data_IF_340350410707
#
_entry.id   IF_340350410707
#
_cell.length_a   1.000
_cell.length_b   1.000
_cell.length_c   1.000
_cell.angle_alpha   90.00
_cell.angle_beta   90.00
_cell.angle_gamma   90.00
#
_symmetry.space_group_name_H-M   'P 1'
#
loop_
_entity.id
_entity.type
_entity.pdbx_description
1 polymer ?
#
# COMPACT_ATOMS: atom_id res chain seq x y z
N UNK A 1 -20.09 -22.12 -33.08
CA UNK A 1 -20.50 -20.91 -32.43
C UNK A 1 -21.12 -21.95 -31.47
N UNK A 2 -21.75 -22.96 -31.15
CA UNK A 2 -22.06 -23.92 -29.90
C UNK A 2 -20.82 -24.63 -29.25
N UNK A 3 -19.70 -25.04 -30.16
CA UNK A 3 -18.48 -25.71 -29.44
C UNK A 3 -17.24 -24.59 -28.79
N UNK A 4 -17.57 -23.32 -29.43
CA UNK A 4 -16.80 -22.11 -28.47
C UNK A 4 -17.42 -21.50 -27.22
N UNK A 5 -18.90 -21.50 -27.27
CA UNK A 5 -19.51 -21.55 -25.88
C UNK A 5 -18.59 -22.32 -24.65
N UNK A 6 -19.21 -23.70 -25.53
CA UNK A 6 -18.74 -25.01 -24.27
C UNK A 6 -17.84 -24.94 -24.18
N UNK A 7 -16.77 -24.62 -24.85
CA UNK A 7 -14.91 -24.26 -24.34
C UNK A 7 -15.11 -23.27 -23.60
N UNK A 8 -15.57 -22.22 -24.04
CA UNK A 8 -15.64 -20.62 -22.57
C UNK A 8 -16.11 -21.02 -21.27
N UNK A 9 -17.17 -21.70 -21.65
CA UNK A 9 -18.22 -22.17 -20.09
C UNK A 9 -17.00 -23.54 -19.21
N UNK A 10 -15.88 -23.88 -19.73
CA UNK A 10 -15.09 -24.83 -19.11
C UNK A 10 -14.21 -24.23 -18.10
N UNK A 11 -13.47 -22.91 -19.35
CA UNK A 11 -12.51 -22.15 -18.97
C UNK A 11 -12.89 -21.15 -17.53
N UNK A 12 -14.52 -20.49 -17.94
CA UNK A 12 -14.47 -20.11 -16.88
C UNK A 12 -15.17 -20.91 -15.59
N UNK A 13 -15.72 -22.12 -15.56
CA UNK A 13 -15.67 -22.88 -14.52
C UNK A 13 -14.01 -23.34 -13.51
N UNK A 14 -13.16 -23.29 -14.68
CA UNK A 14 -12.08 -23.69 -14.36
C UNK A 14 -11.54 -22.50 -12.94
N UNK A 15 -11.91 -21.19 -13.55
CA UNK A 15 -11.41 -19.85 -13.28
C UNK A 15 -11.93 -19.63 -11.95
N UNK A 16 -13.21 -20.13 -11.93
CA UNK A 16 -14.12 -19.72 -10.69
C UNK A 16 -14.03 -20.99 -9.36
N UNK A 17 -13.60 -22.21 -9.70
CA UNK A 17 -13.20 -23.04 -8.95
C UNK A 17 -11.67 -22.93 -8.41
N UNK A 18 -11.05 -22.22 -9.40
CA UNK A 18 -9.54 -21.46 -8.84
C UNK A 18 -9.60 -20.40 -7.48
N UNK A 19 -10.33 -19.13 -8.15
CA UNK A 19 -11.11 -18.37 -7.32
C UNK A 19 -11.42 -18.82 -5.79
N UNK A 20 -12.21 -19.56 -6.01
CA UNK A 20 -13.02 -20.19 -4.71
C UNK A 20 -11.98 -20.92 -3.47
N UNK A 21 -10.95 -22.01 -4.15
CA UNK A 21 -10.00 -22.27 -3.53
C UNK A 21 -9.25 -21.01 -2.83
N UNK A 22 -8.49 -20.41 -3.99
CA UNK A 22 -7.22 -18.97 -3.13
C UNK A 22 -8.85 -17.85 -1.98
N UNK A 23 -9.55 -18.05 -2.23
CA UNK A 23 -10.39 -17.12 -0.71
C UNK A 23 -10.22 -18.74 -0.02
N UNK A 24 -10.28 -20.02 0.18
CA UNK A 24 -10.33 -20.56 1.06
C UNK A 24 -8.99 -20.88 1.41
N UNK A 25 -7.57 -20.84 0.87
CA UNK A 25 -6.18 -20.25 1.33
C UNK A 25 -6.39 -18.83 1.80
N UNK A 26 -6.96 -17.60 1.70
CA UNK A 26 -6.86 -16.53 2.29
C UNK A 26 -7.82 -16.53 3.42
N UNK A 27 -8.78 -17.36 3.74
CA UNK A 27 -9.80 -17.02 5.14
C UNK A 27 -9.10 -17.68 6.18
N UNK A 28 -8.07 -19.14 5.78
CA UNK A 28 -7.49 -19.86 6.27
C UNK A 28 -6.39 -18.83 6.90
N UNK A 29 -5.48 -18.09 6.52
CA UNK A 29 -4.48 -17.75 6.06
C UNK A 29 -4.86 -15.81 6.93
N UNK A 30 -5.92 -15.84 7.25
CA UNK A 30 -6.46 -14.50 8.01
C UNK A 30 -6.89 -15.02 9.57
N UNK A 31 -7.02 -16.26 9.76
CA UNK A 31 -7.81 -16.98 10.77
C UNK A 31 -5.88 -17.03 11.99
N UNK A 32 -5.16 -17.67 10.84
CA UNK A 32 -3.63 -17.57 11.39
C UNK A 32 -2.94 -16.70 11.71
N UNK A 33 -3.35 -15.74 11.09
CA UNK A 33 -2.84 -14.04 11.52
C UNK A 33 -3.30 -13.34 12.91
N UNK A 34 -4.51 -14.01 13.01
CA UNK A 34 -5.77 -13.40 14.25
C UNK A 34 -5.22 -14.06 15.67
N UNK A 35 -4.83 -15.58 15.23
CA UNK A 35 -4.35 -16.31 16.44
C UNK A 35 -2.71 -15.46 16.82
N UNK A 36 -2.06 -15.47 15.60
CA UNK A 36 -0.56 -14.87 15.90
C UNK A 36 -0.77 -13.37 16.24
N UNK A 37 -1.51 -12.48 16.24
CA UNK A 37 -1.70 -11.20 16.54
C UNK A 37 -1.84 -11.52 17.79
N UNK A 38 -2.88 -12.44 18.31
CA UNK A 38 -3.23 -12.46 20.25
C UNK A 38 -1.86 -12.66 20.79
N UNK A 39 -1.24 -13.87 20.24
CA UNK A 39 -0.10 -14.46 21.17
C UNK A 39 0.75 -13.46 20.89
N UNK A 40 0.77 -11.99 20.30
CA UNK A 40 1.79 -11.04 20.19
C UNK A 40 1.45 -10.19 20.96
N UNK A 41 0.47 -9.94 21.16
CA UNK A 41 -0.63 -8.67 22.18
C UNK A 41 -0.35 -9.09 23.93
N UNK A 42 -0.60 -10.64 23.84
CA UNK A 42 0.12 -11.51 25.47
C UNK A 42 1.52 -11.26 25.81
N UNK A 43 1.99 -11.42 24.60
CA UNK A 43 3.67 -11.55 24.84
C UNK A 43 3.82 -9.54 24.96
N UNK A 44 3.69 -8.79 24.49
CA UNK A 44 3.12 -7.57 24.68
C UNK A 44 2.85 -6.82 25.70
N UNK A 45 1.93 -7.39 26.57
CA UNK A 45 0.98 -7.27 27.60
C UNK A 45 2.07 -7.93 29.16
N UNK A 46 2.90 -8.93 28.89
CA UNK A 46 4.04 -9.61 29.71
C UNK A 46 4.99 -8.64 30.02
N UNK A 47 5.41 -8.37 28.45
CA UNK A 47 6.57 -7.69 28.93
C UNK A 47 6.52 -6.06 29.38
N UNK A 48 5.17 -4.99 29.40
CA UNK A 48 4.83 -4.15 29.88
C UNK A 48 4.78 -4.58 31.20
N UNK A 49 4.42 -5.24 31.68
CA UNK A 49 4.13 -5.34 32.73
C UNK A 49 5.57 -5.47 33.58
N UNK A 50 6.23 -6.36 33.32
CA UNK A 50 7.45 -6.62 33.64
C UNK A 50 8.24 -5.18 33.34
N UNK A 51 7.92 -3.97 32.54
CA UNK A 51 8.89 -3.53 32.53
C UNK A 51 8.48 -2.26 33.90
N UNK A 52 7.29 -2.37 33.94
CA UNK A 52 6.01 -1.66 35.00
C UNK A 52 7.53 -1.53 36.35
N UNK A 53 6.81 -2.64 36.61
CA UNK A 53 7.53 -3.26 38.02
C UNK A 53 9.30 -3.28 38.10
N UNK A 54 9.75 -3.47 36.89
CA UNK A 54 11.57 -2.82 37.12
C UNK A 54 11.66 -1.84 36.91
N UNK A 55 10.43 -0.52 36.77
CA UNK A 55 10.38 0.82 36.96
C UNK A 55 10.87 1.37 38.19
N UNK A 56 9.23 0.49 38.97
CA UNK A 56 9.03 0.88 40.27
C UNK A 56 10.18 0.23 41.35
N UNK A 57 10.84 -1.03 40.94
CA UNK A 57 11.76 -1.67 41.80
C UNK A 57 13.22 -0.60 41.44
N UNK A 58 13.40 0.02 40.18
CA UNK A 58 14.74 0.96 39.83
C UNK A 58 14.16 2.52 40.43
N UNK A 59 13.30 2.44 41.55
CA UNK A 59 12.94 4.21 41.54
C UNK A 59 12.82 5.16 40.40
N UNK A 60 12.87 4.36 39.06
CA UNK A 60 12.97 5.27 38.26
C UNK A 60 11.23 5.90 37.96
N UNK A 61 10.99 6.67 38.93
CA UNK A 61 9.79 8.00 38.90
C UNK A 61 10.03 8.50 37.52
N UNK A 62 10.04 8.00 36.29
CA UNK A 62 9.86 8.18 35.28
C UNK A 62 8.83 9.03 34.91
N UNK A 63 8.63 10.29 35.62
CA UNK A 63 7.78 11.54 34.46
C UNK A 63 8.47 11.45 33.71
N UNK A 64 7.17 11.51 32.53
CA UNK A 64 7.33 11.57 30.99
C UNK A 64 7.50 12.88 31.37
N UNK A 65 8.74 13.47 31.92
CA UNK A 65 9.21 15.28 31.51
C UNK A 65 10.53 15.07 30.44
N UNK A 66 10.85 15.12 29.02
CA UNK A 66 11.28 14.93 28.33
C UNK A 66 13.21 15.45 29.07
N UNK A 67 14.05 14.17 28.65
CA UNK A 67 15.62 14.80 29.27
C UNK A 67 16.17 15.55 27.98
N UNK A 68 16.12 17.10 28.03
CA UNK A 68 17.06 17.88 27.46
C UNK A 68 17.99 17.86 28.15
N UNK A 69 19.83 17.11 27.09
CA UNK A 69 21.03 17.41 28.14
C UNK A 69 22.05 16.77 28.38
N UNK A 70 23.43 16.28 28.20
CA UNK A 70 24.16 16.83 27.38
C UNK A 70 25.42 16.45 27.15
N UNK A 71 25.56 16.45 26.05
CA UNK A 71 27.14 15.87 25.11
C UNK A 71 27.58 17.05 24.45
N UNK A 72 28.87 17.39 25.01
CA UNK A 72 29.40 18.76 24.59
C UNK A 72 30.67 18.66 23.05
N UNK A 73 30.22 19.57 22.13
CA UNK A 73 30.57 19.27 21.34
C UNK A 73 30.68 20.97 20.29
N UNK A 74 31.27 21.98 20.34
CA UNK A 74 30.81 23.31 19.52
C UNK A 74 31.04 23.22 18.51
N UNK A 75 29.85 23.41 18.15
CA UNK A 75 29.96 24.48 16.40
C UNK A 75 28.35 24.40 16.09
N UNK A 76 27.41 25.19 15.88
CA UNK A 76 26.88 25.75 15.31
C UNK A 76 25.06 25.11 15.08
N UNK A 77 24.63 24.57 15.64
CA UNK A 77 23.09 23.40 16.18
C UNK A 77 22.20 24.31 14.66
N UNK A 78 22.41 23.57 13.67
CA UNK A 78 20.86 23.49 12.90
C UNK A 78 20.03 22.52 13.64
N UNK A 79 19.06 23.57 13.94
CA UNK A 79 17.99 22.09 14.55
C UNK A 79 17.31 21.53 13.34
N UNK A 80 17.71 19.87 13.70
CA UNK A 80 16.88 18.67 12.48
C UNK A 80 15.79 18.27 13.11
N UNK A 81 14.52 17.98 11.94
CA UNK A 81 13.46 17.57 12.39
C UNK A 81 13.31 16.08 11.42
N UNK A 82 12.79 15.06 11.89
CA UNK A 82 12.74 14.02 11.00
C UNK A 82 11.13 13.70 10.30
N UNK A 83 10.94 13.67 9.19
CA UNK A 83 10.18 13.48 8.52
C UNK A 83 9.44 12.54 8.66
N UNK A 84 7.75 12.33 9.15
CA UNK A 84 6.48 11.68 9.61
C UNK A 84 6.46 10.68 8.46
N UNK A 85 6.03 9.76 8.18
CA UNK A 85 5.15 9.11 7.05
C UNK A 85 3.93 9.15 6.92
N UNK A 86 3.96 9.77 6.22
CA UNK A 86 2.27 10.17 5.36
C UNK A 86 1.22 9.34 4.15
N UNK A 87 2.53 8.39 4.29
CA UNK A 87 1.88 7.04 2.88
C UNK A 87 0.74 6.19 3.15
N UNK A 88 -0.45 6.05 2.47
CA UNK A 88 -1.82 5.90 2.80
C UNK A 88 -2.55 6.61 3.81
N UNK A 89 -2.02 7.56 3.77
CA UNK A 89 -3.21 8.73 4.40
C UNK A 89 -3.85 9.88 3.21
N UNK A 90 -5.24 9.95 3.77
CA UNK A 90 -5.82 11.12 3.04
C UNK A 90 -4.77 12.20 3.15
N UNK A 91 -5.28 13.13 1.84
CA UNK A 91 -4.10 14.27 1.71
C UNK A 91 -4.43 15.44 3.25
N UNK A 92 -5.49 15.51 3.51
CA UNK A 92 -5.97 16.12 4.76
C UNK A 92 -5.17 15.85 5.85
N UNK A 93 -4.95 14.76 6.51
CA UNK A 93 -4.69 13.84 7.37
C UNK A 93 -2.94 14.01 7.05
N UNK A 94 -2.47 13.68 6.18
CA UNK A 94 -0.80 13.94 5.74
C UNK A 94 -0.68 15.76 5.99
N UNK A 95 -1.26 16.63 5.75
CA UNK A 95 -1.34 17.99 6.08
C UNK A 95 -0.94 18.05 7.81
N UNK A 96 -1.73 18.22 8.10
CA UNK A 96 -2.03 17.70 9.44
C UNK A 96 -0.87 17.43 10.58
N UNK A 97 -0.77 16.06 10.10
CA UNK A 97 1.32 15.31 10.24
C UNK A 97 2.07 16.01 10.33
N UNK A 98 2.23 16.94 9.11
CA UNK A 98 3.33 17.54 8.85
C UNK A 98 3.29 18.87 9.35
N UNK A 99 2.31 19.22 9.37
CA UNK A 99 2.15 20.92 10.19
C UNK A 99 2.49 20.49 11.89
N UNK A 100 1.85 19.28 12.23
CA UNK A 100 2.16 18.43 13.93
C UNK A 100 4.03 18.61 13.74
N UNK A 101 4.41 17.87 12.84
CA UNK A 101 5.93 18.12 13.22
C UNK A 101 6.90 19.34 12.73
N UNK A 102 6.03 20.30 12.37
CA UNK A 102 6.86 21.72 12.46
C UNK A 102 7.46 21.27 10.14
N UNK A 103 6.82 20.52 9.75
CA UNK A 103 7.29 20.73 8.49
C UNK A 103 5.90 21.52 7.43
N UNK A 104 5.70 21.54 6.08
CA UNK A 104 5.30 22.35 5.32
C UNK A 104 4.69 21.21 4.24
N UNK A 105 3.77 21.20 3.68
CA UNK A 105 3.32 20.41 2.39
C UNK A 105 4.03 21.50 1.09
N UNK A 106 4.65 20.51 0.45
CA UNK A 106 5.24 21.33 -0.39
C UNK A 106 4.46 21.50 -2.51
N UNK A 107 5.17 20.57 -3.16
CA UNK A 107 4.17 20.21 -4.33
C UNK A 107 3.58 18.93 -4.16
N UNK A 108 2.30 18.84 -4.60
CA UNK A 108 1.48 17.91 -4.34
C UNK A 108 0.60 17.77 -5.78
N UNK A 109 1.65 16.56 -6.68
CA UNK A 109 1.18 15.75 -8.09
C UNK A 109 0.26 14.70 -7.69
N UNK A 110 -0.61 15.02 -8.57
CA UNK A 110 -1.69 13.82 -8.78
C UNK A 110 -0.99 12.68 -10.02
N UNK A 111 -1.57 11.25 -9.51
CA UNK A 111 -1.23 10.63 -10.38
C UNK A 111 -2.40 9.25 -10.60
N UNK A 112 -2.79 8.98 -11.34
CA UNK A 112 -3.17 7.78 -12.17
C UNK A 112 -3.02 6.48 -11.66
N UNK A 113 -3.18 5.89 -10.07
CA UNK A 113 -2.50 4.65 -9.82
C UNK A 113 -3.84 3.99 -9.32
N UNK A 114 -3.24 2.59 -9.72
CA UNK A 114 -4.83 1.40 -9.48
C UNK A 114 -3.95 0.56 -8.60
N UNK A 115 -3.83 0.68 -7.26
CA UNK A 115 -2.91 -0.44 -6.68
C UNK A 115 -4.13 -1.06 -5.41
N UNK A 116 -4.23 -1.67 -4.96
CA UNK A 116 -4.92 -2.48 -3.70
C UNK A 116 -5.13 -2.04 -2.66
N UNK A 117 -5.74 -1.51 -2.32
CA UNK A 117 -6.15 -0.82 -0.68
C UNK A 117 -5.73 0.87 -0.78
N UNK A 118 -5.60 1.54 -2.28
CA UNK A 118 -5.33 2.52 -1.86
C UNK A 118 -6.33 3.15 -2.13
N UNK A 119 -7.16 4.50 -1.71
CA UNK A 119 -8.13 5.29 -2.38
C UNK A 119 -7.96 5.85 -2.91
N UNK A 120 -9.19 6.88 -3.63
CA UNK A 120 -8.70 8.55 -4.56
C UNK A 120 -8.38 9.36 -3.22
N UNK A 121 -7.21 9.92 -3.31
CA UNK A 121 -6.94 11.04 -2.46
C UNK A 121 -5.85 10.83 -1.28
N UNK A 122 -5.91 9.58 -1.34
CA UNK A 122 -4.52 9.29 -0.80
C UNK A 122 -2.94 9.48 -1.25
N UNK A 123 -2.70 9.41 -0.53
CA UNK A 123 -0.49 9.98 -0.68
C UNK A 123 -0.46 8.03 -0.99
N UNK A 124 0.27 8.46 -2.05
CA UNK A 124 1.25 7.07 -2.53
C UNK A 124 2.87 7.58 -2.53
N UNK A 125 3.08 8.41 -2.48
CA UNK A 125 4.48 8.58 -2.50
C UNK A 125 4.54 10.22 -1.92
N UNK A 126 6.05 10.31 -0.82
CA UNK A 126 6.21 11.71 -0.34
C UNK A 126 8.06 11.82 -0.85
N UNK A 127 8.23 13.05 -0.90
CA UNK A 127 9.36 13.36 -1.17
C UNK A 127 9.69 14.59 -0.35
N UNK A 128 10.65 14.73 0.86
CA UNK A 128 11.22 13.93 1.29
C UNK A 128 10.99 12.23 2.05
N UNK A 129 11.82 11.10 2.09
CA UNK A 129 11.25 10.12 1.99
C UNK A 129 11.10 10.19 3.68
N UNK A 130 10.68 9.27 4.74
CA UNK A 130 9.91 8.87 5.56
C UNK A 130 11.31 8.99 6.91
N UNK A 131 11.73 9.23 7.76
CA UNK A 131 13.23 9.06 8.60
C UNK A 131 14.11 10.26 8.01
N UNK A 132 13.69 10.87 7.07
CA UNK A 132 14.87 11.83 6.34
C UNK A 132 15.08 12.83 7.14
N UNK A 133 16.30 13.26 7.44
CA UNK A 133 16.81 14.17 8.64
C UNK A 133 16.74 15.82 7.54
N UNK A 134 15.83 16.25 8.67
CA UNK A 134 15.21 17.85 6.90
C UNK A 134 15.13 19.28 8.23
N UNK A 135 15.49 20.19 7.55
CA UNK A 135 15.73 21.47 8.38
C UNK A 135 13.87 21.94 8.80
N UNK A 136 13.78 22.01 10.33
CA UNK A 136 12.39 22.82 10.23
C UNK A 136 11.75 24.07 9.38
N UNK A 137 10.29 23.38 8.82
CA UNK A 137 9.52 24.21 7.94
C UNK A 137 10.13 23.81 6.45
N UNK A 138 10.96 22.73 6.35
CA UNK A 138 11.47 22.08 5.25
C UNK A 138 9.81 21.52 4.30
N UNK A 139 9.93 21.50 3.09
CA UNK A 139 8.95 21.41 2.11
C UNK A 139 8.70 19.67 1.70
N UNK A 140 7.72 19.16 1.72
CA UNK A 140 7.36 17.89 1.69
C UNK A 140 6.74 17.82 0.61
N UNK A 141 7.20 16.83 -0.64
CA UNK A 141 6.26 16.87 -1.79
C UNK A 141 5.58 15.51 -1.67
N UNK A 142 4.28 15.52 -2.36
CA UNK A 142 3.27 14.67 -2.05
C UNK A 142 2.34 13.91 -3.64
N UNK A 143 2.66 12.94 -3.96
CA UNK A 143 2.00 12.43 -4.81
C UNK A 143 0.76 11.49 -4.55
N UNK A 144 -0.24 11.91 -4.70
CA UNK A 144 -1.68 11.82 -4.35
C UNK A 144 -2.25 10.76 -6.00
N UNK A 145 -3.09 9.85 -5.24
CA UNK A 145 -3.77 8.86 -6.04
C UNK A 145 -5.11 9.61 -6.72
N UNK A 146 -5.43 10.02 -7.94
CA UNK A 146 -6.27 10.35 -8.76
C UNK A 146 -6.77 8.93 -9.04
N UNK A 147 -7.87 9.26 -9.97
CA UNK A 147 -9.01 8.46 -10.41
C UNK A 147 -8.07 9.06 -12.19
N UNK A 148 -8.15 7.43 -12.62
CA UNK A 148 -7.89 7.61 -13.97
C UNK A 148 -8.88 7.72 -14.63
N UNK A 149 -8.63 8.20 -15.95
CA UNK A 149 -9.43 8.93 -17.13
C UNK A 149 -9.67 7.41 -17.83
N UNK A 150 -8.83 6.72 -17.42
CA UNK A 150 -8.99 5.37 -18.13
C UNK A 150 -10.27 4.43 -18.04
N UNK A 151 -11.50 4.51 -19.07
CA UNK A 151 -12.10 3.28 -18.54
C UNK A 151 -12.07 2.19 -19.53
N UNK A 152 -11.74 1.16 -19.14
CA UNK A 152 -11.51 -0.06 -19.31
C UNK A 152 -11.83 -0.22 -20.67
N UNK A 153 -11.18 -0.40 -22.20
CA UNK A 153 -11.93 -1.10 -23.30
C UNK A 153 -12.84 -2.12 -22.96
N UNK A 154 -14.04 -2.19 -23.11
CA UNK A 154 -14.31 -3.44 -22.74
C UNK A 154 -14.96 -3.97 -24.18
N UNK A 155 -14.43 -3.13 -25.47
CA UNK A 155 -15.12 -3.55 -27.11
C UNK A 155 -14.37 -5.14 -26.55
N UNK A 156 -14.85 -6.02 -27.82
CA UNK A 156 -13.95 -7.96 -27.88
C UNK A 156 -12.62 -7.33 -28.69
N UNK A 157 -12.29 -5.75 -28.78
CA UNK A 157 -11.17 -5.99 -29.91
C UNK A 157 -9.84 -5.26 -28.42
N UNK A 158 -10.58 -5.42 -27.37
CA UNK A 158 -9.38 -4.44 -26.03
C UNK A 158 -8.36 -6.09 -26.35
N UNK A 159 -7.18 -5.02 -25.82
CA UNK A 159 -5.85 -6.13 -25.75
C UNK A 159 -5.78 -6.63 -24.27
N UNK A 160 -7.08 -6.31 -23.58
CA UNK A 160 -7.28 -6.69 -22.30
C UNK A 160 -8.37 -7.88 -22.42
N UNK A 161 -8.94 -7.88 -23.32
CA UNK A 161 -9.97 -9.28 -23.35
C UNK A 161 -8.94 -10.30 -24.22
N UNK A 162 -9.11 -11.47 -23.46
CA UNK A 162 -8.23 -12.18 -23.77
C UNK A 162 -9.06 -13.42 -24.59
N UNK A 163 -9.85 -12.29 -25.80
CA UNK A 163 -10.56 -13.03 -26.84
C UNK A 163 -9.97 -12.20 -28.38
N UNK A 164 -8.92 -11.53 -27.80
CA UNK A 164 -8.59 -10.69 -29.26
C UNK A 164 -7.57 -11.72 -29.82
N UNK A 165 -7.81 -12.54 -30.18
CA UNK A 165 -7.19 -13.26 -31.66
C UNK A 165 -8.24 -12.96 -32.72
N UNK A 166 -8.56 -12.09 -33.76
CA UNK A 166 -8.78 -11.77 -34.84
C UNK A 166 -7.88 -11.70 -35.88
N UNK A 167 -7.75 -12.94 -36.57
CA UNK A 167 -6.60 -12.57 -38.25
C UNK A 167 -5.57 -12.66 -37.70
N UNK A 168 -4.91 -14.66 -37.81
CA UNK A 168 -4.04 -14.58 -39.24
C UNK A 168 -3.71 -16.19 -39.16
N UNK A 169 -4.54 -17.07 -39.18
CA UNK A 169 -4.48 -18.39 -39.22
C UNK A 169 -5.59 -19.10 -39.79
N UNK A 170 -6.59 -18.77 -40.45
CA UNK A 170 -7.53 -19.56 -41.36
C UNK A 170 -7.41 -19.50 -43.23
N UNK A 171 -6.48 -18.49 -43.38
CA UNK A 171 -6.04 -19.03 -44.83
C UNK A 171 -5.60 -19.67 -45.64
N UNK A 172 -5.44 -21.08 -45.08
CA UNK A 172 -4.41 -22.14 -45.84
C UNK A 172 -5.86 -23.43 -46.09
N UNK A 173 -6.96 -23.34 -46.05
CA UNK A 173 -8.35 -24.48 -46.18
C UNK A 173 -9.18 -24.46 -47.04
N UNK A 174 -8.87 -23.41 -47.90
CA UNK A 174 -10.15 -23.40 -49.33
C UNK A 174 -9.10 -23.43 -50.82
N UNK A 175 -8.23 -24.42 -50.66
CA UNK A 175 -7.44 -24.26 -52.03
C UNK A 175 -7.09 -25.89 -52.20
N UNK A 176 -8.26 -26.89 -52.02
CA UNK A 176 -8.35 -28.62 -52.63
C UNK A 176 -9.93 -28.66 -52.80
N UNK A 177 -10.44 -28.77 -53.86
CA UNK A 177 -11.45 -29.46 -54.49
C UNK A 177 -11.92 -28.20 -55.10
N UNK A 178 -11.29 -27.74 -56.27
CA UNK A 178 -12.05 -27.06 -57.51
C UNK A 178 -11.07 -27.87 -58.90
N UNK A 179 -11.74 -28.34 -59.81
CA UNK A 179 -11.33 -29.55 -60.50
C UNK A 179 -10.52 -30.38 -61.10
#
# INVERSE_FOLDING_TARGET
MKVQLEKRLKELRNEYEFGEKTLDDIETALAELEVRKEKLNETLLRISGAIEVLEEVLGVESKVSAPETSGAGETESENIVEVPSVIRKPLDHARKILEDAGLTVGEVTEKSIFVAGILFGDVVRQEPKWETKVKPGSAVNLVIAKKGKIKPDLSKNSKLCPFNNTENHYKALTDIDRD
#
